data_IF_119888056965
#
_entry.id   IF_119888056965
#
_cell.length_a   1.000
_cell.length_b   1.000
_cell.length_c   1.000
_cell.angle_alpha   90.00
_cell.angle_beta   90.00
_cell.angle_gamma   90.00
#
_symmetry.space_group_name_H-M   'P 1'
#
loop_
_entity.id
_entity.type
_entity.pdbx_description
1 polymer ?
#
# COMPACT_ATOMS: atom_id res chain seq x y z
N UNK A 1 -28.54 7.84 -5.42
CA UNK A 1 -28.09 6.51 -4.60
C UNK A 1 -26.89 6.50 -4.23
N UNK A 2 -25.87 6.50 -3.33
CA UNK A 2 -24.51 6.69 -3.44
C UNK A 2 -24.31 4.82 -3.09
N UNK A 3 -23.91 4.13 -3.69
CA UNK A 3 -23.58 2.74 -3.24
C UNK A 3 -22.28 2.62 -2.66
N UNK A 4 -22.19 2.43 -0.79
CA UNK A 4 -21.09 2.24 -0.12
C UNK A 4 -20.45 0.74 -1.01
N UNK A 5 -19.27 0.95 -1.20
CA UNK A 5 -18.40 0.21 -1.43
C UNK A 5 -17.78 -0.46 -0.61
N UNK A 6 -18.35 -1.81 0.22
CA UNK A 6 -17.94 -2.41 1.34
C UNK A 6 -17.31 -3.23 0.91
N UNK A 7 -15.41 -2.91 0.81
CA UNK A 7 -14.61 -4.21 0.36
C UNK A 7 -14.51 -5.02 1.94
N UNK A 8 -15.42 -6.15 1.55
CA UNK A 8 -14.78 -7.02 2.62
C UNK A 8 -13.46 -7.75 1.65
N UNK A 9 -12.70 -7.20 2.69
CA UNK A 9 -10.81 -7.70 2.87
C UNK A 9 -11.11 -9.24 3.53
N UNK A 10 -11.19 -10.49 3.00
CA UNK A 10 -11.16 -11.53 3.16
C UNK A 10 -9.85 -12.10 3.12
N UNK A 11 -8.93 -12.21 4.01
CA UNK A 11 -7.75 -12.71 4.22
C UNK A 11 -7.37 -14.31 3.26
N UNK A 12 -6.59 -13.94 2.15
CA UNK A 12 -6.32 -15.38 1.61
C UNK A 12 -4.89 -15.06 0.93
N UNK A 13 -4.10 -15.00 1.77
CA UNK A 13 -2.81 -14.75 1.27
C UNK A 13 -1.84 -16.35 1.53
N UNK A 14 -2.18 -17.19 -0.28
CA UNK A 14 -0.80 -17.81 -0.50
C UNK A 14 0.16 -17.21 -0.89
N UNK A 15 1.17 -16.68 -0.51
CA UNK A 15 1.76 -15.50 -1.20
C UNK A 15 3.16 -16.72 -1.40
N UNK A 16 3.74 -16.67 -3.21
CA UNK A 16 5.01 -17.12 -3.78
C UNK A 16 5.86 -16.10 -4.17
N UNK A 17 6.86 -15.85 -3.28
CA UNK A 17 7.89 -14.96 -3.17
C UNK A 17 8.78 -15.05 -4.77
N UNK A 18 8.52 -13.97 -5.80
CA UNK A 18 9.68 -13.57 -6.72
C UNK A 18 10.14 -12.40 -5.70
N UNK A 19 11.24 -12.42 -4.69
CA UNK A 19 11.94 -11.19 -4.18
C UNK A 19 13.17 -10.85 -5.32
N UNK A 20 12.69 -9.90 -6.00
CA UNK A 20 14.15 -9.38 -6.63
C UNK A 20 14.66 -7.97 -5.66
N UNK A 21 15.49 -8.16 -5.73
CA UNK A 21 16.32 -7.28 -4.74
C UNK A 21 17.03 -6.12 -5.86
N UNK A 22 16.16 -5.07 -6.37
CA UNK A 22 17.19 -4.46 -7.13
C UNK A 22 16.90 -3.05 -6.36
N UNK A 23 18.29 -2.70 -6.05
CA UNK A 23 19.49 -1.45 -5.45
C UNK A 23 19.12 -0.38 -6.34
N UNK A 24 18.11 0.51 -6.25
CA UNK A 24 18.38 1.99 -6.56
C UNK A 24 19.12 2.54 -5.50
N UNK A 25 20.14 2.82 -5.56
CA UNK A 25 20.68 4.10 -5.00
C UNK A 25 20.48 5.39 -5.25
N UNK A 26 19.67 6.14 -4.69
CA UNK A 26 19.16 7.52 -5.40
C UNK A 26 17.80 8.32 -4.70
N UNK A 27 16.88 7.06 -4.11
CA UNK A 27 15.79 7.26 -3.52
C UNK A 27 15.72 8.48 -2.24
N UNK A 28 14.82 9.21 -1.71
CA UNK A 28 14.57 9.53 -0.48
C UNK A 28 14.55 9.34 0.65
N UNK A 29 15.61 9.65 2.03
CA UNK A 29 15.24 8.78 3.03
C UNK A 29 14.05 8.06 3.67
N UNK A 30 12.70 8.80 2.68
CA UNK A 30 11.56 7.72 3.01
C UNK A 30 11.39 6.46 2.28
N UNK A 31 12.15 6.31 0.97
CA UNK A 31 12.58 5.08 0.61
C UNK A 31 13.83 3.99 1.11
N UNK A 32 14.11 4.58 1.77
CA UNK A 32 14.84 3.59 3.04
C UNK A 32 13.65 2.93 4.07
N UNK A 33 12.73 3.45 3.93
CA UNK A 33 11.53 2.97 5.08
C UNK A 33 11.08 1.78 5.03
N UNK A 34 11.36 1.48 3.04
CA UNK A 34 10.35 0.21 2.61
C UNK A 34 11.43 -1.13 2.73
N UNK A 35 11.11 -1.96 4.04
CA UNK A 35 11.22 -3.45 3.43
C UNK A 35 11.42 -4.22 2.26
N UNK A 36 10.29 -4.36 1.51
CA UNK A 36 9.96 -4.85 0.36
C UNK A 36 8.40 -4.61 -0.54
N UNK A 37 8.37 -5.20 -0.93
CA UNK A 37 7.42 -5.42 -1.99
C UNK A 37 6.69 -6.64 -2.64
N UNK A 38 5.81 -7.19 -2.29
CA UNK A 38 5.11 -8.28 -2.31
C UNK A 38 4.12 -8.25 -3.66
N UNK A 39 3.87 -9.33 -4.34
CA UNK A 39 2.68 -9.27 -5.15
C UNK A 39 1.79 -10.60 -5.00
N UNK A 40 0.49 -10.47 -5.07
CA UNK A 40 0.02 -11.27 -5.08
C UNK A 40 -1.45 -11.32 -6.42
N UNK A 41 -2.01 -12.19 -6.74
CA UNK A 41 -3.01 -11.99 -7.95
C UNK A 41 -4.23 -12.84 -7.47
N UNK A 42 -5.42 -11.87 -7.02
CA UNK A 42 -6.54 -11.95 -6.60
C UNK A 42 -7.55 -11.97 -8.07
N UNK A 43 -8.64 -12.76 -7.50
CA UNK A 43 -9.98 -13.21 -9.00
C UNK A 43 -10.84 -11.67 -7.88
N UNK A 44 -11.15 -10.72 -8.59
CA UNK A 44 -12.35 -9.63 -8.25
C UNK A 44 -13.29 -9.50 -9.08
N UNK A 45 -14.47 -10.07 -8.86
CA UNK A 45 -15.88 -10.16 -9.54
C UNK A 45 -15.89 -10.83 -10.77
N UNK A 46 -14.62 -11.94 -10.93
CA UNK A 46 -14.05 -12.54 -11.90
C UNK A 46 -13.17 -12.32 -12.98
N UNK A 47 -12.71 -11.01 -12.19
CA UNK A 47 -11.70 -10.28 -13.43
C UNK A 47 -10.44 -10.75 -12.47
N UNK A 48 -8.85 -10.85 -12.94
CA UNK A 48 -7.93 -11.26 -12.30
C UNK A 48 -7.58 -9.59 -12.03
N UNK A 49 -6.67 -9.36 -11.14
CA UNK A 49 -6.23 -8.49 -10.28
C UNK A 49 -4.94 -8.48 -9.54
N UNK A 50 -3.92 -8.09 -10.09
CA UNK A 50 -2.76 -7.32 -8.88
C UNK A 50 -2.54 -6.90 -7.68
N UNK A 51 -2.35 -7.62 -6.75
CA UNK A 51 -2.44 -6.47 -5.56
C UNK A 51 -0.96 -6.43 -5.12
N UNK A 52 -0.51 -5.62 -4.86
CA UNK A 52 0.89 -5.10 -4.63
C UNK A 52 0.66 -4.71 -2.75
N UNK A 53 1.38 -4.82 -2.28
CA UNK A 53 1.50 -4.77 -0.99
C UNK A 53 3.30 -3.99 -0.77
N UNK A 54 3.13 -3.17 0.07
CA UNK A 54 4.50 -2.26 0.03
C UNK A 54 4.63 -2.47 2.21
N UNK A 55 5.53 -2.94 2.14
CA UNK A 55 5.47 -3.57 4.09
C UNK A 55 6.93 -2.23 3.81
N UNK A 56 6.56 -1.45 5.21
CA UNK A 56 7.52 -0.56 5.99
C UNK A 56 8.07 -1.06 7.22
N UNK A 57 9.10 -0.39 7.92
CA UNK A 57 10.23 -0.72 8.76
C UNK A 57 9.33 -0.18 10.25
N UNK A 58 8.14 0.21 10.13
CA UNK A 58 6.92 0.94 11.02
C UNK A 58 6.19 -0.14 11.47
N UNK A 59 6.10 -0.39 13.09
CA UNK A 59 4.83 -0.92 14.01
C UNK A 59 3.74 -0.29 13.43
N UNK A 60 2.92 -0.44 13.80
CA UNK A 60 1.69 0.53 14.05
C UNK A 60 1.87 2.03 15.44
N UNK A 61 2.23 1.26 16.76
CA UNK A 61 2.50 2.45 17.09
C UNK A 61 3.93 3.09 16.67
N UNK A 62 4.63 2.93 16.22
CA UNK A 62 5.69 3.80 15.49
C UNK A 62 4.95 4.76 14.56
N UNK A 63 4.16 4.29 13.74
CA UNK A 63 3.81 4.56 12.53
C UNK A 63 2.74 6.13 13.47
N UNK A 64 2.20 5.83 14.18
CA UNK A 64 0.88 6.80 15.06
C UNK A 64 1.63 8.00 15.46
N UNK A 65 3.18 7.54 15.67
CA UNK A 65 3.76 8.61 16.79
C UNK A 65 4.65 9.49 15.69
N UNK A 66 4.58 9.21 14.42
CA UNK A 66 5.17 10.06 13.13
C UNK A 66 4.14 11.63 13.06
N UNK A 67 4.98 12.74 13.02
CA UNK A 67 4.00 13.66 12.21
C UNK A 67 3.42 13.18 10.75
N UNK A 68 2.43 13.97 10.37
CA UNK A 68 1.84 13.50 9.31
C UNK A 68 2.07 13.72 8.14
N UNK A 69 2.87 14.67 7.77
CA UNK A 69 3.77 15.33 6.85
C UNK A 69 4.73 14.01 6.59
N UNK A 70 5.61 13.46 7.70
CA UNK A 70 6.46 11.96 7.22
C UNK A 70 5.91 11.37 7.13
N UNK A 71 4.44 10.67 7.51
CA UNK A 71 3.47 9.82 7.06
C UNK A 71 3.17 9.76 5.29
N UNK A 72 3.03 11.29 5.00
CA UNK A 72 2.57 11.30 3.60
C UNK A 72 3.90 11.15 2.58
N UNK A 73 5.14 11.81 2.98
CA UNK A 73 6.15 11.29 2.26
C UNK A 73 6.78 10.13 2.12
N UNK A 74 6.10 9.23 3.11
CA UNK A 74 6.93 7.23 3.48
C UNK A 74 5.52 6.79 2.42
N UNK A 75 4.58 6.87 2.26
CA UNK A 75 3.41 6.76 1.47
C UNK A 75 3.58 6.84 -0.08
N UNK A 76 4.26 8.44 -0.29
CA UNK A 76 4.23 8.44 -1.52
C UNK A 76 5.50 7.72 -2.08
N UNK A 77 6.82 8.06 -1.39
CA UNK A 77 7.35 7.17 -1.43
C UNK A 77 7.62 5.50 -2.02
N UNK A 78 6.80 4.80 -0.97
CA UNK A 78 6.15 3.77 -1.18
C UNK A 78 5.37 3.20 -2.15
N UNK A 79 4.72 4.32 -2.95
CA UNK A 79 3.50 4.42 -4.56
C UNK A 79 4.34 4.32 -5.23
N UNK A 80 5.61 5.61 -5.34
CA UNK A 80 6.62 5.69 -6.32
C UNK A 80 7.25 4.48 -6.41
N UNK A 81 7.81 3.53 -5.57
CA UNK A 81 8.33 1.85 -5.40
C UNK A 81 7.87 0.89 -6.60
N UNK A 82 6.16 1.29 -5.79
CA UNK A 82 5.43 -0.31 -6.26
C UNK A 82 4.78 0.19 -7.88
N UNK A 83 4.95 1.90 -8.01
CA UNK A 83 4.15 1.83 -9.71
C UNK A 83 5.27 1.34 -10.70
N UNK A 84 6.93 1.65 -10.12
CA UNK A 84 7.94 1.14 -11.05
C UNK A 84 7.46 -0.56 -11.26
N UNK A 85 7.22 -1.48 -9.61
CA UNK A 85 7.19 -2.63 -10.10
C UNK A 85 6.02 -3.35 -11.30
N UNK A 86 4.69 -2.55 -10.80
CA UNK A 86 3.70 -2.50 -11.46
C UNK A 86 3.71 -2.35 -13.39
N UNK A 87 4.57 -1.53 -13.56
CA UNK A 87 4.86 -0.73 -15.21
C UNK A 87 5.66 -2.10 -15.77
N UNK A 88 6.82 -2.50 -14.92
CA UNK A 88 7.51 -3.69 -15.49
C UNK A 88 6.88 -5.03 -15.76
N UNK A 89 5.46 -5.39 -15.06
CA UNK A 89 4.86 -6.39 -15.04
C UNK A 89 3.60 -6.38 -15.88
N UNK A 90 3.33 -5.23 -16.62
CA UNK A 90 2.10 -4.60 -17.74
C UNK A 90 0.96 -5.09 -17.16
N UNK A 91 0.53 -5.02 -15.66
CA UNK A 91 -0.47 -5.63 -15.40
C UNK A 91 -2.13 -3.96 -15.91
N UNK A 92 -3.43 -4.54 -16.43
CA UNK A 92 -3.70 -3.75 -16.91
C UNK A 92 -4.68 -3.22 -15.48
N UNK A 93 -4.92 -4.18 -14.05
CA UNK A 93 -5.63 -3.97 -13.30
C UNK A 93 -5.35 -4.37 -11.99
N UNK A 94 -4.63 -3.08 -10.91
CA UNK A 94 -3.76 -3.94 -9.90
C UNK A 94 -4.52 -3.13 -8.95
N UNK A 95 -3.79 -3.10 -7.49
CA UNK A 95 -4.03 -2.41 -6.60
C UNK A 95 -2.72 -2.14 -5.48
N UNK A 96 -2.49 -1.46 -5.33
CA UNK A 96 -1.37 -1.14 -4.11
C UNK A 96 -1.30 -0.76 -3.23
N UNK A 97 -1.11 -1.15 -1.95
CA UNK A 97 -1.20 -1.48 -0.60
C UNK A 97 -0.21 -0.96 0.50
N UNK A 98 -0.20 0.17 1.14
CA UNK A 98 1.13 0.24 2.01
C UNK A 98 0.67 -0.07 3.69
N UNK A 99 1.70 -1.03 3.81
CA UNK A 99 1.59 -2.02 5.58
C UNK A 99 2.64 -1.86 6.55
N UNK A 100 2.48 -1.54 7.75
CA UNK A 100 3.23 -1.54 8.97
C UNK A 100 4.14 -2.94 8.88
N UNK A 101 5.29 -3.12 9.91
CA UNK A 101 6.30 -4.00 9.94
C UNK A 101 5.45 -4.74 10.91
N UNK A 102 5.32 -6.02 10.20
CA UNK A 102 4.95 -7.06 11.00
C UNK A 102 5.80 -8.06 11.08
N UNK A 103 6.07 -8.97 11.76
CA UNK A 103 6.73 -10.13 11.68
C UNK A 103 5.65 -11.02 10.20
N UNK A 104 6.55 -11.03 9.30
CA UNK A 104 5.91 -11.89 7.99
C UNK A 104 4.55 -12.57 8.12
N UNK A 105 3.46 -12.21 7.79
CA UNK A 105 2.39 -13.28 8.36
C UNK A 105 1.74 -13.42 9.53
N UNK A 106 2.43 -12.30 10.20
CA UNK A 106 1.17 -12.10 11.59
C UNK A 106 -0.32 -11.52 11.10
N UNK A 107 -1.44 -11.99 11.84
CA UNK A 107 -2.57 -10.98 11.63
C UNK A 107 -2.45 -9.84 13.13
N UNK A 108 -2.23 -8.86 12.57
CA UNK A 108 -1.94 -7.57 12.66
C UNK A 108 -1.24 -6.02 12.22
N UNK A 109 -0.81 -6.00 10.61
CA UNK A 109 -0.77 -5.41 9.88
C UNK A 109 -1.38 -4.21 9.99
N UNK A 110 -1.41 -3.03 10.44
CA UNK A 110 -2.20 -2.18 9.67
C UNK A 110 -1.83 -1.11 8.36
N UNK A 111 -2.57 -0.72 7.42
CA UNK A 111 -2.70 -0.14 6.36
C UNK A 111 -2.35 0.94 7.12
N UNK A 112 -1.28 1.44 6.26
CA UNK A 112 -0.71 2.82 6.43
C UNK A 112 -0.98 4.14 4.94
N UNK A 113 -1.01 3.30 3.67
CA UNK A 113 -1.63 3.53 2.87
C UNK A 113 -2.71 2.83 1.81
N UNK A 114 -3.00 3.55 0.74
CA UNK A 114 -3.73 2.51 -0.19
C UNK A 114 -4.32 3.58 -1.37
N UNK A 115 -3.90 2.90 -2.88
CA UNK A 115 -3.96 3.40 -3.92
C UNK A 115 -5.70 3.77 -4.37
N UNK A 116 -5.88 4.84 -4.85
CA UNK A 116 -7.04 4.94 -4.80
C UNK A 116 -7.25 5.10 -6.57
N UNK A 117 -7.77 3.89 -7.30
CA UNK A 117 -7.24 4.05 -9.09
C UNK A 117 -8.53 5.31 -9.62
N UNK A 118 -9.51 5.25 -8.70
CA UNK A 118 -10.50 5.55 -9.67
C UNK A 118 -10.47 7.72 -9.75
N UNK A 119 -9.82 7.99 -8.57
CA UNK A 119 -9.18 9.08 -8.23
C UNK A 119 -7.63 9.68 -8.37
N UNK A 120 -7.05 8.30 -9.17
CA UNK A 120 -5.14 8.71 -8.96
C UNK A 120 -4.97 9.30 -7.76
N UNK A 121 -5.45 8.78 -6.67
CA UNK A 121 -4.84 9.32 -5.45
C UNK A 121 -4.42 8.16 -4.24
N UNK A 122 -3.45 8.63 -3.37
CA UNK A 122 -3.36 7.84 -2.30
C UNK A 122 -4.09 8.18 -0.76
N UNK A 123 -4.99 7.33 -0.18
CA UNK A 123 -5.17 7.58 0.80
C UNK A 123 -4.52 7.33 1.95
N UNK A 124 -3.46 8.18 3.23
CA UNK A 124 -2.72 7.98 3.73
C UNK A 124 -3.80 7.89 5.06
N UNK A 125 -2.85 6.94 6.24
CA UNK A 125 -3.87 6.75 7.12
C UNK A 125 -2.88 7.07 8.62
N UNK A 126 -3.19 7.32 9.72
CA UNK A 126 -2.83 7.57 10.84
C UNK A 126 -2.62 6.37 11.72
N UNK A 127 -2.92 5.11 11.23
CA UNK A 127 -2.51 3.56 11.59
C UNK A 127 -3.82 3.57 12.98
N UNK A 128 -4.32 3.89 13.31
CA UNK A 128 -5.43 3.92 14.55
C UNK A 128 -6.83 2.98 13.42
N UNK A 129 -7.41 2.70 14.21
CA UNK A 129 -8.79 2.13 14.20
C UNK A 129 -10.04 2.67 14.93
N UNK A 130 -10.82 3.82 14.24
CA UNK A 130 -11.99 3.57 14.96
C UNK A 130 -12.99 2.77 15.08
N UNK A 131 -14.00 3.43 15.96
CA UNK A 131 -14.88 2.12 16.95
C UNK A 131 -15.71 0.92 15.95
N UNK A 132 -15.24 1.66 14.58
CA UNK A 132 -16.00 0.77 13.73
C UNK A 132 -15.25 -0.04 12.87
N UNK A 133 -13.87 -0.45 13.71
CA UNK A 133 -12.79 -0.40 12.57
C UNK A 133 -12.07 0.34 11.64
N UNK A 134 -12.57 0.91 10.92
CA UNK A 134 -12.15 1.85 10.01
C UNK A 134 -10.50 2.56 9.86
N UNK A 135 -9.58 2.91 9.38
CA UNK A 135 -8.19 3.54 9.59
C UNK A 135 -8.89 4.85 9.42
N UNK A 136 -8.03 5.54 10.29
CA UNK A 136 -8.28 6.79 10.51
C UNK A 136 -7.57 7.44 9.53
N UNK A 137 -7.86 8.34 8.44
CA UNK A 137 -7.54 9.31 7.42
C UNK A 137 -7.15 10.32 7.31
N UNK A 138 -5.59 10.47 7.25
CA UNK A 138 -4.73 11.29 7.34
C UNK A 138 -4.85 12.33 6.48
N UNK A 139 -4.67 12.15 5.21
CA UNK A 139 -4.35 12.92 4.13
C UNK A 139 -5.05 12.27 2.58
N UNK A 140 -5.61 12.61 1.87
CA UNK A 140 -5.25 12.68 0.45
C UNK A 140 -4.15 12.93 -0.80
N UNK A 141 -3.91 12.42 -1.15
CA UNK A 141 -2.40 13.09 -1.89
C UNK A 141 -2.70 12.87 -3.39
N UNK A 142 -3.00 13.47 -4.62
CA UNK A 142 -3.01 13.21 -6.15
C UNK A 142 -1.85 12.61 -6.04
N UNK A 143 -2.12 11.54 -6.70
CA UNK A 143 -0.48 10.90 -7.57
C UNK A 143 -1.08 11.15 -9.04
N UNK A 144 0.41 11.30 -9.50
CA UNK A 144 1.03 10.82 -11.14
C UNK A 144 0.41 9.05 -11.56
N UNK A 145 -0.75 9.06 -12.17
CA UNK A 145 -0.54 7.42 -12.38
C UNK A 145 -0.27 7.72 -14.19
N UNK A 146 0.85 7.20 -14.69
CA UNK A 146 1.02 7.30 -16.11
C UNK A 146 0.28 6.01 -16.54
N UNK A 147 -0.61 6.12 -17.25
CA UNK A 147 -0.75 5.28 -18.94
C UNK A 147 -0.88 6.40 -19.82
N UNK A 148 0.56 6.53 -20.85
CA UNK A 148 0.48 7.21 -22.01
C UNK A 148 -0.34 6.00 -22.90
#
# INVERSE_FOLDING_TARGET
MKKLLSVCIAALFALSFAGVLVGCSGGSAAADDIIGIGQSEQTVNGAEQDNYTVSFKYTAEEWKALPDTKKVEIATSGYEKAVVEVEANASSSFNILGISKTAEGESGATVLFMLNHENSTIAVYNGEKDEAGKPGLVQTVEVRYPFN
#
